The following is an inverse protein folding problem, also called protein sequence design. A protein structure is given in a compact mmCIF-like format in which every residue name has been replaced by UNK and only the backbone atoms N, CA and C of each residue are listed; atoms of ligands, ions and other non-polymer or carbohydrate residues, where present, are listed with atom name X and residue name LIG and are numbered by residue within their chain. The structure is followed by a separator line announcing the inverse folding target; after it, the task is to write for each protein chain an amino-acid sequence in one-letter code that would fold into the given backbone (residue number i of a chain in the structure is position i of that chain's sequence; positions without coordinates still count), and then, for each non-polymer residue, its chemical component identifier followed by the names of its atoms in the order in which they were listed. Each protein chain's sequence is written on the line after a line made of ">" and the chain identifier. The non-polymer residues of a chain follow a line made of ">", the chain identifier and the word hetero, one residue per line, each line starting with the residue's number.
data_IF_240350790307
#
_entry.id   IF_240350790307
#
_cell.length_a   1.000
_cell.length_b   1.000
_cell.length_c   1.000
_cell.angle_alpha   90.00
_cell.angle_beta   90.00
_cell.angle_gamma   90.00
#
_symmetry.space_group_name_H-M   'P 1'
#
loop_
_entity.id
_entity.type
_entity.pdbx_description
1 polymer ?
#
# COMPACT_ATOMS: atom_id res chain seq x y z
N UNK A 1 -15.79 -0.40 21.76
CA UNK A 1 -15.51 0.17 22.27
C UNK A 1 -16.21 1.46 21.16
N UNK A 2 -16.48 2.61 21.68
CA UNK A 2 -17.09 3.55 20.84
C UNK A 2 -15.96 4.55 20.05
N UNK A 3 -15.78 4.59 19.06
CA UNK A 3 -14.57 5.63 18.40
C UNK A 3 -15.81 6.85 18.24
N UNK A 4 -15.63 8.19 18.96
CA UNK A 4 -16.75 9.26 19.01
C UNK A 4 -16.74 10.05 17.33
N UNK A 5 -17.96 9.56 16.85
CA UNK A 5 -17.98 9.92 15.73
C UNK A 5 -18.95 11.50 15.40
N UNK A 6 -17.96 12.36 15.11
CA UNK A 6 -18.95 13.76 14.15
C UNK A 6 -19.27 13.54 13.29
N UNK A 7 -20.68 13.68 12.82
CA UNK A 7 -21.89 13.32 11.68
C UNK A 7 -20.87 14.89 11.35
N UNK A 8 -19.60 14.76 9.75
CA UNK A 8 -19.38 15.43 9.09
C UNK A 8 -20.48 15.92 7.55
N UNK A 9 -20.31 16.59 6.70
CA UNK A 9 -21.40 16.73 5.97
C UNK A 9 -21.91 15.95 4.88
N UNK A 10 -22.94 15.40 4.77
CA UNK A 10 -23.25 14.35 3.88
C UNK A 10 -22.90 13.03 4.65
N UNK A 11 -23.43 12.62 5.59
CA UNK A 11 -23.08 11.20 6.03
C UNK A 11 -21.53 10.21 6.21
N UNK A 12 -20.55 11.06 5.74
CA UNK A 12 -19.09 10.90 5.51
C UNK A 12 -19.05 11.40 7.40
N UNK A 13 -18.55 10.02 7.71
CA UNK A 13 -17.82 10.24 9.26
C UNK A 13 -16.33 10.83 9.74
N UNK A 14 -16.59 11.76 10.67
CA UNK A 14 -15.63 12.76 10.74
C UNK A 14 -15.06 12.10 12.40
N UNK A 15 -13.67 12.92 12.30
CA UNK A 15 -12.68 13.05 13.27
C UNK A 15 -12.12 11.62 14.25
N UNK A 16 -10.89 11.05 14.14
CA UNK A 16 -10.79 10.76 15.22
C UNK A 16 -9.93 11.75 15.61
N UNK A 17 -10.01 12.01 17.30
CA UNK A 17 -9.01 12.51 18.02
C UNK A 17 -9.39 12.34 19.40
N UNK A 18 -8.27 11.44 20.25
CA UNK A 18 -7.14 11.58 19.80
C UNK A 18 -6.79 9.71 19.70
N UNK A 19 -4.98 9.32 19.37
CA UNK A 19 -4.39 9.10 19.38
C UNK A 19 -3.69 8.52 20.99
N UNK A 20 -4.40 9.08 22.15
CA UNK A 20 -3.62 8.47 23.64
C UNK A 20 -4.06 7.33 24.11
N UNK A 21 -5.38 6.84 23.99
CA UNK A 21 -6.37 5.56 24.54
C UNK A 21 -6.21 4.24 23.32
N UNK A 22 -6.66 4.36 22.80
CA UNK A 22 -6.21 3.21 21.42
C UNK A 22 -4.52 2.71 21.65
N UNK A 23 -4.54 1.29 22.19
CA UNK A 23 -3.22 0.98 21.56
C UNK A 23 -3.55 -0.51 20.87
N UNK A 24 -2.34 -0.63 20.09
CA UNK A 24 -2.46 -1.98 19.15
C UNK A 24 -3.29 -3.31 20.07
N UNK A 25 -3.03 -3.41 21.25
CA UNK A 25 -3.79 -4.51 22.12
C UNK A 25 -4.94 -4.40 21.41
N UNK A 26 -5.97 -3.22 22.15
CA UNK A 26 -7.12 -2.60 22.17
C UNK A 26 -7.54 -2.84 20.64
N UNK A 27 -7.03 -2.54 19.60
CA UNK A 27 -7.63 -2.43 18.10
C UNK A 27 -7.61 -4.53 17.63
N UNK A 28 -6.25 -5.08 18.39
CA UNK A 28 -6.59 -5.90 17.69
C UNK A 28 -7.73 -7.05 18.33
N UNK A 29 -8.08 -6.97 19.75
CA UNK A 29 -9.16 -7.56 20.65
C UNK A 29 -10.62 -7.23 19.94
N UNK A 30 -10.91 -5.89 19.30
CA UNK A 30 -12.05 -5.50 18.44
C UNK A 30 -11.97 -6.53 17.19
N UNK A 31 -10.98 -6.76 16.39
CA UNK A 31 -10.61 -7.24 15.29
C UNK A 31 -10.87 -8.79 15.36
N UNK A 32 -9.83 -9.44 16.64
CA UNK A 32 -10.66 -11.27 16.43
C UNK A 32 -11.73 -10.93 16.86
N UNK A 33 -12.67 -10.46 18.06
CA UNK A 33 -14.26 -10.53 18.23
C UNK A 33 -15.51 -10.56 17.58
N UNK A 34 -15.03 -9.65 16.06
CA UNK A 34 -15.78 -9.74 15.14
C UNK A 34 -16.49 -11.20 13.98
N UNK A 35 -17.10 -11.98 14.18
CA UNK A 35 -17.47 -13.17 13.53
C UNK A 35 -17.25 -13.01 12.30
N UNK A 36 -16.56 -14.11 11.52
CA UNK A 36 -16.81 -14.55 10.14
C UNK A 36 -18.40 -14.15 9.08
N UNK A 37 -18.17 -13.87 7.98
CA UNK A 37 -19.34 -13.10 7.32
C UNK A 37 -19.11 -12.64 5.78
N UNK A 38 -20.18 -12.51 4.80
CA UNK A 38 -20.01 -11.59 3.80
C UNK A 38 -19.14 -10.38 4.23
N UNK A 39 -19.24 -9.49 5.05
CA UNK A 39 -18.15 -8.33 5.52
C UNK A 39 -17.03 -8.63 5.52
N UNK A 40 -16.31 -10.17 5.48
CA UNK A 40 -14.91 -9.99 5.67
C UNK A 40 -14.24 -10.44 4.24
N UNK A 41 -14.96 -10.99 3.40
CA UNK A 41 -14.37 -10.62 1.91
C UNK A 41 -13.71 -9.54 1.71
N UNK A 42 -14.49 -8.17 1.95
CA UNK A 42 -13.92 -6.89 1.75
C UNK A 42 -12.98 -6.54 2.70
N UNK A 43 -12.67 -6.96 3.83
CA UNK A 43 -11.59 -6.63 4.49
C UNK A 43 -10.00 -7.45 4.31
N UNK A 44 -9.86 -6.24 2.97
CA UNK A 44 -8.57 -6.18 2.15
C UNK A 44 -7.54 -5.80 4.04
N UNK A 45 -6.58 -6.37 4.42
CA UNK A 45 -5.78 -5.24 5.64
C UNK A 45 -4.82 -4.59 4.66
N UNK A 46 -5.15 -4.05 3.51
CA UNK A 46 -4.02 -2.56 2.96
C UNK A 46 -4.64 -1.69 3.81
N UNK A 47 -5.75 -1.29 4.01
CA UNK A 47 -5.84 0.29 4.87
C UNK A 47 -5.14 -0.02 5.90
N UNK A 48 -4.77 -0.69 7.08
CA UNK A 48 -3.80 -1.28 7.80
C UNK A 48 -2.50 -1.28 7.88
N UNK A 49 -1.82 -1.69 6.34
CA UNK A 49 -0.66 -1.59 5.75
C UNK A 49 -0.05 -0.25 5.52
N UNK A 50 -1.36 0.38 4.23
CA UNK A 50 -0.91 1.72 3.78
C UNK A 50 -0.84 3.11 4.93
N UNK A 51 -1.71 3.09 6.17
CA UNK A 51 -1.83 3.60 7.05
C UNK A 51 -0.47 3.80 7.55
N UNK A 52 -0.24 2.23 8.26
CA UNK A 52 1.33 2.68 8.77
C UNK A 52 2.54 3.04 7.60
N UNK A 53 2.56 2.37 6.33
CA UNK A 53 3.78 2.99 5.49
C UNK A 53 3.89 4.77 5.25
N UNK A 54 2.17 5.07 5.35
CA UNK A 54 2.09 6.48 5.34
C UNK A 54 2.71 7.51 6.32
N UNK A 55 2.04 7.44 7.72
CA UNK A 55 2.97 7.83 8.67
C UNK A 55 4.27 7.29 8.90
N UNK A 56 4.27 6.58 8.77
CA UNK A 56 6.27 5.97 8.82
C UNK A 56 7.10 6.81 8.02
N UNK A 57 6.51 7.23 6.85
CA UNK A 57 7.23 7.61 5.86
C UNK A 57 7.24 9.36 5.87
N UNK A 58 5.98 9.75 6.35
CA UNK A 58 6.00 11.04 6.96
C UNK A 58 6.49 11.56 8.12
N UNK A 59 7.21 10.55 9.16
CA UNK A 59 7.65 10.61 9.92
C UNK A 59 9.26 10.35 9.92
N UNK A 60 9.50 9.76 8.99
CA UNK A 60 10.76 9.56 9.13
C UNK A 60 11.34 10.87 7.98
N UNK A 61 10.45 11.57 7.22
CA UNK A 61 10.93 12.44 6.06
C UNK A 61 11.94 13.36 6.41
N UNK A 62 11.78 14.30 7.48
CA UNK A 62 12.64 15.39 7.92
C UNK A 62 14.25 14.76 8.00
N UNK A 63 14.56 13.14 8.52
CA UNK A 63 15.31 12.86 9.13
C UNK A 63 16.42 12.18 7.55
N UNK A 64 15.62 12.06 6.79
CA UNK A 64 15.76 11.23 4.96
C UNK A 64 16.20 12.59 5.20
N UNK A 65 15.70 13.83 4.68
CA UNK A 65 15.64 15.03 3.96
C UNK A 65 17.37 15.65 4.63
N UNK A 66 17.83 15.61 5.94
CA UNK A 66 18.71 16.25 6.91
C UNK A 66 19.99 14.82 5.80
N UNK A 67 19.75 13.59 5.97
CA UNK A 67 20.79 12.88 5.40
C UNK A 67 20.92 13.07 3.91
N UNK A 68 19.67 13.55 2.82
CA UNK A 68 20.63 14.25 1.83
C UNK A 68 21.20 15.28 1.54
N UNK A 69 21.04 15.88 2.68
CA UNK A 69 21.99 16.93 3.11
C UNK A 69 23.10 16.71 3.30
N UNK A 70 23.42 16.00 4.51
CA UNK A 70 24.74 15.47 5.20
C UNK A 70 25.19 15.13 3.69
N UNK A 71 24.42 14.20 2.86
CA UNK A 71 25.32 13.95 1.74
C UNK A 71 26.58 14.87 0.81
N UNK A 72 25.06 15.81 0.22
CA UNK A 72 25.27 16.78 -0.11
C UNK A 72 27.11 17.95 0.19
N UNK A 73 26.81 18.07 1.32
CA UNK A 73 27.95 18.77 2.23
C UNK A 73 29.29 17.94 2.19
N UNK A 74 29.10 16.54 2.57
CA UNK A 74 29.82 15.58 2.37
C UNK A 74 30.29 14.67 0.97
N UNK A 75 31.76 15.26 0.18
CA UNK A 75 32.10 14.72 -0.53
C UNK A 75 32.48 12.97 -0.01
N UNK A 76 32.17 12.39 0.32
CA UNK A 76 32.08 10.88 1.11
C UNK A 76 31.30 10.36 1.25
N UNK A 77 30.93 8.59 0.83
CA UNK A 77 29.82 7.79 1.63
C UNK A 77 29.49 7.69 2.63
N UNK A 78 28.28 7.40 2.92
CA UNK A 78 27.92 7.21 4.68
C UNK A 78 27.60 6.04 4.28
N UNK A 79 28.33 5.00 5.81
CA UNK A 79 28.02 3.98 5.69
C UNK A 79 27.26 3.85 7.14
N UNK A 80 26.29 3.08 6.62
CA UNK A 80 25.21 3.10 8.35
C UNK A 80 24.05 1.71 8.22
N UNK A 81 24.32 0.69 8.92
CA UNK A 81 23.56 -0.67 8.95
C UNK A 81 23.66 -1.22 7.60
N UNK A 82 25.02 -1.47 7.66
CA UNK A 82 25.78 -2.50 6.73
C UNK A 82 25.38 -1.33 5.18
N UNK A 83 24.12 -0.51 5.22
CA UNK A 83 24.24 0.15 3.76
C UNK A 83 25.81 1.05 3.46
N UNK A 84 25.72 1.30 2.19
CA UNK A 84 26.43 2.13 1.65
C UNK A 84 25.73 3.36 1.11
N UNK A 85 25.86 4.40 1.58
CA UNK A 85 24.99 5.51 0.72
C UNK A 85 25.07 6.74 0.24
N UNK A 86 25.52 6.62 -1.00
CA UNK A 86 26.34 7.80 -1.53
C UNK A 86 25.15 8.95 -2.58
N UNK A 87 25.31 10.11 -2.65
CA UNK A 87 24.80 11.30 -3.72
C UNK A 87 25.08 10.52 -5.26
N UNK A 88 23.87 11.01 -5.76
CA UNK A 88 24.14 11.11 -7.37
C UNK A 88 23.09 12.00 -7.75
N UNK A 89 23.96 12.39 -9.37
CA UNK A 89 23.76 13.16 -10.14
C UNK A 89 24.12 14.81 -9.41
N UNK A 90 23.23 16.03 -9.90
CA UNK A 90 23.31 16.64 -9.99
C UNK A 90 21.99 17.41 -9.21
N UNK A 91 21.67 18.45 -8.37
CA UNK A 91 20.76 18.73 -7.70
C UNK A 91 19.99 19.20 -9.07
N UNK A 92 18.48 18.83 -9.35
CA UNK A 92 17.81 19.48 -10.55
C UNK A 92 16.45 19.27 -9.93
N UNK A 93 15.20 20.58 -10.00
CA UNK A 93 14.30 20.92 -9.71
C UNK A 93 13.83 20.82 -7.98
N UNK A 94 15.07 21.44 -7.49
CA UNK A 94 15.09 21.05 -5.82
C UNK A 94 14.76 19.65 -5.64
N UNK A 95 15.31 18.61 -6.46
CA UNK A 95 15.24 17.32 -5.66
C UNK A 95 17.25 16.82 -5.65
N UNK A 96 16.97 16.09 -4.51
CA UNK A 96 18.19 15.23 -4.32
C UNK A 96 18.42 14.14 -4.29
N UNK A 97 19.10 13.02 -4.73
CA UNK A 97 19.04 12.05 -5.46
C UNK A 97 20.42 10.97 -4.26
N UNK A 98 19.79 10.17 -3.93
CA UNK A 98 21.22 9.12 -3.26
C UNK A 98 20.65 7.91 -3.46
N UNK A 99 21.81 6.99 -3.44
CA UNK A 99 21.62 5.42 -3.85
C UNK A 99 22.48 4.63 -2.39
N UNK A 100 21.34 3.72 -2.12
CA UNK A 100 21.70 2.60 -1.19
C UNK A 100 22.13 1.68 -1.91
N UNK A 101 23.46 1.20 -1.36
CA UNK A 101 23.89 -0.30 -1.57
C UNK A 101 24.41 -0.82 -0.49
N UNK A 102 24.28 -2.88 -0.35
CA UNK A 102 24.59 -3.33 0.28
C UNK A 102 25.40 -4.18 -0.21
N UNK A 103 27.03 -4.23 0.45
CA UNK A 103 28.37 -5.06 0.00
C UNK A 103 27.74 -6.31 -0.19
N UNK A 104 28.04 -6.92 -1.18
CA UNK A 104 27.75 -8.43 -2.31
C UNK A 104 26.03 -8.85 -2.11
N UNK A 105 25.05 -7.92 -2.14
CA UNK A 105 23.83 -7.59 -2.05
C UNK A 105 23.17 -7.62 -3.35
N UNK A 106 22.31 -8.35 -4.23
CA UNK A 106 21.81 -7.42 -5.62
C UNK A 106 21.15 -5.91 -5.53
N UNK A 107 21.00 -5.69 -6.61
CA UNK A 107 20.46 -4.15 -6.56
C UNK A 107 20.55 -3.05 -5.35
N UNK A 108 19.94 -2.39 -6.25
CA UNK A 108 19.79 -0.76 -4.86
C UNK A 108 18.92 -0.32 -5.71
N UNK A 109 18.83 0.88 -4.17
CA UNK A 109 17.73 1.55 -3.44
C UNK A 109 18.13 3.12 -3.89
N UNK A 110 17.14 3.30 -5.11
CA UNK A 110 17.65 4.73 -5.09
C UNK A 110 16.24 6.08 -4.52
N UNK A 111 16.96 6.76 -3.66
CA UNK A 111 15.65 7.65 -3.24
C UNK A 111 16.44 9.09 -3.39
N UNK A 112 14.87 9.60 -3.81
CA UNK A 112 14.56 10.98 -4.08
C UNK A 112 13.85 12.11 -2.63
N UNK A 113 15.03 12.95 -2.80
CA UNK A 113 14.10 13.74 -1.50
C UNK A 113 13.87 15.49 -2.28
N UNK A 114 12.44 15.32 -2.93
CA UNK A 114 12.08 17.01 -3.35
C UNK A 114 12.06 17.96 -2.59
N UNK A 115 12.64 18.90 -2.51
CA UNK A 115 12.31 20.20 -1.32
C UNK A 115 11.26 21.45 -1.96
N UNK A 116 10.74 22.21 -1.31
CA UNK A 116 9.70 23.09 -1.86
C UNK A 116 10.71 24.16 -2.25
N UNK A 117 10.56 24.26 -3.66
CA UNK A 117 11.44 25.55 -4.30
C UNK A 117 11.64 26.94 -3.87
N UNK A 118 12.45 27.59 -2.72
CA UNK A 118 12.48 28.42 -2.51
C UNK A 118 12.99 29.38 -3.57
N UNK A 119 12.38 30.53 -3.38
CA UNK A 119 12.49 31.30 -5.02
C UNK A 119 14.10 32.14 -4.81
N UNK A 120 14.88 32.36 -5.97
CA UNK A 120 16.40 33.10 -5.55
C UNK A 120 16.00 34.22 -5.54
N UNK A 121 17.58 35.56 -5.31
CA UNK A 121 16.99 36.95 -5.94
C UNK A 121 16.79 37.30 -6.92
N UNK A 122 17.68 36.36 -8.25
CA UNK A 122 16.79 36.59 -9.24
C UNK A 122 15.69 35.98 -9.46
N UNK A 123 14.86 35.24 -8.90
CA UNK A 123 13.73 34.80 -9.20
C UNK A 123 12.35 36.10 -8.10
N UNK A 124 13.12 36.46 -7.32
CA UNK A 124 12.42 37.39 -6.66
C UNK A 124 12.01 38.88 -7.46
N UNK A 125 13.51 39.25 -8.28
CA UNK A 125 12.95 40.35 -8.99
C UNK A 125 11.73 40.18 -10.03
N UNK A 126 12.33 38.59 -10.70
CA UNK A 126 11.01 38.17 -12.00
C UNK A 126 9.69 38.17 -11.33
N UNK A 127 9.70 37.61 -9.89
CA UNK A 127 8.33 36.96 -9.67
C UNK A 127 7.72 38.80 -9.53
N UNK A 128 8.25 39.28 -8.62
CA UNK A 128 8.06 41.18 -8.67
C UNK A 128 7.89 41.76 -10.17
N UNK A 129 8.60 41.14 -11.15
CA UNK A 129 7.86 42.17 -12.43
C UNK A 129 6.54 41.62 -12.43
N UNK A 130 6.24 40.01 -12.74
CA UNK A 130 5.23 39.38 -12.71
C UNK A 130 4.21 39.70 -12.09
N UNK A 131 4.18 39.85 -10.94
CA UNK A 131 3.41 40.33 -9.97
C UNK A 131 3.07 42.10 -10.03
N UNK A 132 3.90 42.52 -10.44
CA UNK A 132 3.46 43.66 -11.26
C UNK A 132 2.70 44.05 -12.57
N UNK A 133 2.83 43.15 -13.74
CA UNK A 133 2.10 42.67 -14.56
C UNK A 133 0.64 42.08 -14.31
N UNK A 134 0.56 41.12 -13.48
CA UNK A 134 -0.71 40.93 -13.22
C UNK A 134 -1.98 41.60 -12.07
N UNK A 135 -1.20 42.65 -11.55
CA UNK A 135 -1.67 43.57 -10.81
C UNK A 135 -2.35 44.67 -11.54
N UNK A 136 -2.27 44.83 -12.96
CA UNK A 136 -2.74 45.68 -14.12
C UNK A 136 -3.34 45.00 -14.37
N UNK A 137 -4.06 44.39 -14.61
CA UNK A 137 -4.95 42.79 -14.61
C UNK A 137 -6.14 43.21 -14.10
N UNK A 138 -7.91 42.98 -14.30
CA UNK A 138 -8.77 42.70 -13.62
C UNK A 138 -8.87 41.72 -12.86
N UNK A 139 -9.63 41.52 -11.65
CA UNK A 139 -8.99 39.90 -10.80
C UNK A 139 -9.67 38.75 -11.54
N UNK A 140 -11.12 38.86 -12.00
CA UNK A 140 -11.75 38.21 -12.92
C UNK A 140 -11.02 37.80 -14.07
N UNK A 141 -10.26 38.41 -14.36
CA UNK A 141 -9.49 38.68 -15.81
C UNK A 141 -8.14 37.27 -15.31
N UNK A 142 -7.77 37.89 -14.41
CA UNK A 142 -6.30 37.05 -13.93
C UNK A 142 -7.10 35.60 -13.08
N UNK A 143 -8.28 35.61 -12.14
CA UNK A 143 -8.61 34.22 -12.14
C UNK A 143 -8.52 33.17 -13.68
N UNK A 144 -9.24 33.64 -14.47
CA UNK A 144 -9.44 33.30 -15.45
C UNK A 144 -8.53 32.77 -16.27
N UNK A 145 -7.39 33.73 -16.47
CA UNK A 145 -5.78 33.20 -16.56
C UNK A 145 -5.00 32.68 -15.92
N UNK A 146 -4.98 32.49 -14.39
CA UNK A 146 -4.45 31.17 -14.00
C UNK A 146 -5.28 29.89 -13.98
N UNK A 147 -6.53 30.21 -14.31
CA UNK A 147 -7.22 28.53 -14.64
C UNK A 147 -7.46 27.94 -15.90
N UNK A 148 -6.95 28.60 -16.89
CA UNK A 148 -6.62 28.48 -18.06
C UNK A 148 -5.28 27.45 -18.41
N UNK A 149 -4.95 26.15 -18.58
CA UNK A 149 -4.01 25.45 -18.12
C UNK A 149 -3.17 25.76 -19.73
N UNK A 150 -3.06 26.74 -20.34
CA UNK A 150 -1.93 27.17 -21.35
C UNK A 150 -1.00 28.02 -20.98
N UNK A 151 0.00 27.20 -21.32
CA UNK A 151 1.77 27.92 -20.50
C UNK A 151 1.27 29.43 -20.19
N UNK A 152 1.23 29.60 -18.49
CA UNK A 152 0.88 30.70 -18.17
C UNK A 152 2.70 31.24 -18.02
N UNK A 153 2.47 32.48 -17.73
CA UNK A 153 4.12 33.16 -17.45
C UNK A 153 4.35 32.50 -15.70
N UNK A 154 3.38 31.59 -14.87
CA UNK A 154 3.51 31.06 -14.35
C UNK A 154 4.15 29.86 -14.23
N UNK A 155 3.67 28.88 -15.07
CA UNK A 155 3.95 27.61 -15.41
C UNK A 155 5.56 28.13 -16.21
N UNK A 156 5.99 29.31 -16.96
CA UNK A 156 7.07 29.18 -17.47
C UNK A 156 7.93 30.29 -16.14
N UNK A 157 7.51 31.02 -15.56
CA UNK A 157 8.66 31.05 -13.91
C UNK A 157 8.62 29.79 -13.27
N UNK A 158 7.87 28.41 -12.85
CA UNK A 158 8.21 27.76 -12.29
C UNK A 158 9.34 26.21 -13.18
N UNK A 159 8.92 26.50 -14.39
CA UNK A 159 9.71 26.04 -15.22
C UNK A 159 10.97 26.22 -15.37
N UNK A 160 11.65 27.05 -14.91
CA UNK A 160 12.99 27.94 -14.90
C UNK A 160 13.82 27.83 -13.65
N UNK A 161 14.80 26.89 -13.75
CA UNK A 161 15.89 26.67 -12.49
C UNK A 161 16.02 27.41 -11.71
N UNK A 162 16.81 28.76 -13.00
CA UNK A 162 17.50 29.79 -12.80
C UNK A 162 16.78 30.99 -11.43
N UNK A 163 15.05 30.54 -11.51
CA UNK A 163 14.37 31.59 -10.65
C UNK A 163 14.43 30.87 -9.13
N UNK A 164 14.94 29.71 -8.96
CA UNK A 164 14.93 28.90 -7.49
C UNK A 164 16.61 28.50 -7.35
N UNK A 165 17.11 28.89 -5.53
CA UNK A 165 18.07 28.26 -5.05
C UNK A 165 17.64 26.85 -4.79
N UNK A 166 19.42 26.20 -4.60
CA UNK A 166 19.46 25.20 -4.15
C UNK A 166 18.99 24.58 -3.09
N UNK A 167 18.40 23.89 -2.96
CA UNK A 167 17.89 23.10 -1.46
C UNK A 167 19.34 23.87 -0.33
N UNK A 168 18.65 23.58 0.85
CA UNK A 168 19.70 24.23 2.20
C UNK A 168 18.95 23.30 3.20
N UNK A 169 19.56 22.71 4.36
CA UNK A 169 19.25 22.60 5.77
C UNK A 169 17.93 23.10 6.05
N UNK A 170 17.28 22.87 6.69
CA UNK A 170 15.90 23.54 7.24
C UNK A 170 14.77 23.68 6.63
N UNK A 171 14.92 23.49 5.07
CA UNK A 171 13.81 24.00 3.89
C UNK A 171 12.83 22.82 4.48
N UNK A 172 11.67 23.08 3.85
CA UNK A 172 10.82 21.68 3.71
C UNK A 172 11.16 20.95 2.71
N UNK A 173 10.78 19.57 3.00
CA UNK A 173 10.40 18.98 2.35
C UNK A 173 8.96 19.00 1.17
N UNK A 174 9.24 19.07 -0.04
CA UNK A 174 7.69 18.52 -0.89
C UNK A 174 7.30 16.64 -1.17
N UNK A 175 8.31 16.45 -1.26
CA UNK A 175 8.42 14.57 -1.79
C UNK A 175 9.84 13.84 -1.17
N UNK A 176 9.29 12.94 -0.56
CA UNK A 176 10.19 11.38 -0.72
C UNK A 176 9.63 10.75 -1.22
N UNK A 177 10.67 10.54 -1.99
CA UNK A 177 10.50 8.97 -3.11
C UNK A 177 11.55 7.31 -3.29
N UNK A 178 11.24 6.55 -3.15
CA UNK A 178 12.58 5.85 -3.55
C UNK A 178 12.01 4.38 -5.01
N UNK A 179 12.91 4.02 -5.56
CA UNK A 179 12.74 2.91 -6.52
C UNK A 179 13.51 1.65 -6.41
N UNK A 180 13.36 0.86 -6.92
CA UNK A 180 14.44 -0.37 -6.94
C UNK A 180 14.83 -0.64 -7.65
N UNK A 181 16.28 -0.49 -8.47
CA UNK A 181 16.84 -0.93 -9.19
C UNK A 181 17.54 -1.94 -9.48
N UNK A 182 17.58 -2.67 -10.25
CA UNK A 182 18.09 -4.25 -10.24
C UNK A 182 19.61 -4.60 -10.91
N UNK A 183 19.90 -3.04 -11.69
CA UNK A 183 21.28 -2.81 -11.79
C UNK A 183 21.87 -1.83 -11.50
N UNK A 184 23.08 -1.80 -10.98
CA UNK A 184 24.14 -0.50 -10.42
C UNK A 184 25.27 -0.79 -10.57
N UNK A 185 26.51 0.37 -10.68
CA UNK A 185 27.81 -0.43 -10.72
C UNK A 185 28.13 -0.73 -9.88
N UNK A 186 28.91 -1.86 -9.64
CA UNK A 186 29.69 -2.85 -8.70
C UNK A 186 28.86 -3.23 -7.95
N UNK A 187 27.63 -3.83 -8.24
CA UNK A 187 26.50 -4.32 -7.07
C UNK A 187 26.31 -5.48 -8.34
N UNK A 188 26.06 -6.56 -7.56
CA UNK A 188 25.64 -8.07 -8.14
C UNK A 188 24.02 -7.58 -8.80
N UNK A 189 23.71 -8.27 -9.84
CA UNK A 189 22.72 -7.93 -10.71
C UNK A 189 22.00 -8.78 -9.95
N UNK A 190 20.76 -8.03 -10.52
CA UNK A 190 19.04 -8.95 -9.21
C UNK A 190 18.75 -7.94 -8.55
N UNK A 191 17.09 -7.64 -8.43
CA UNK A 191 16.43 -6.42 -7.77
C UNK A 191 16.95 -6.53 -6.01
N UNK A 192 17.18 -5.87 -5.09
CA UNK A 192 17.34 -5.51 -3.67
C UNK A 192 16.35 -7.22 -3.39
N UNK A 193 17.05 -7.33 -2.12
CA UNK A 193 16.40 -8.34 -1.18
C UNK A 193 14.81 -8.08 -1.21
N UNK A 194 13.63 -9.42 -1.40
CA UNK A 194 12.65 -8.95 -0.86
C UNK A 194 11.56 -8.23 -1.98
N UNK A 195 12.14 -7.62 -2.54
CA UNK A 195 11.88 -6.99 -3.91
C UNK A 195 11.77 -8.18 -5.34
N UNK A 196 10.03 -8.55 -5.88
CA UNK A 196 10.57 -8.67 -7.08
C UNK A 196 10.79 -8.14 -8.43
N UNK A 197 11.37 -8.91 -9.51
CA UNK A 197 12.14 -8.80 -10.85
C UNK A 197 11.09 -7.30 -11.20
N UNK A 198 9.56 -7.85 -10.95
CA UNK A 198 8.54 -6.95 -11.53
C UNK A 198 8.64 -5.69 -11.09
N UNK A 199 8.69 -5.64 -10.04
CA UNK A 199 8.71 -3.94 -9.27
C UNK A 199 10.27 -3.37 -8.66
N UNK A 200 10.62 -3.71 -10.44
CA UNK A 200 12.39 -3.34 -10.31
C UNK A 200 12.96 -2.76 -11.61
N UNK A 201 13.07 -1.43 -11.19
CA UNK A 201 13.54 -1.23 -12.83
C UNK A 201 15.35 -1.46 -13.24
N UNK A 202 15.42 -1.32 -14.87
CA UNK A 202 16.95 -0.97 -15.04
C UNK A 202 17.15 0.42 -15.46
N UNK A 203 16.39 1.86 -15.20
CA UNK A 203 16.55 2.97 -15.57
C UNK A 203 17.63 3.37 -14.42
N UNK A 204 18.51 3.76 -14.68
CA UNK A 204 19.97 4.03 -13.72
C UNK A 204 20.13 5.83 -14.34
N UNK A 205 19.22 6.48 -13.93
CA UNK A 205 19.23 8.15 -14.03
C UNK A 205 18.33 8.47 -12.46
N UNK A 206 18.25 9.74 -12.62
CA UNK A 206 17.95 11.30 -11.40
C UNK A 206 16.16 10.77 -11.99
N UNK A 207 15.35 10.11 -10.93
CA UNK A 207 13.56 9.81 -11.62
C UNK A 207 12.75 10.89 -10.90
N UNK A 208 11.83 11.48 -11.52
CA UNK A 208 11.59 12.53 -11.26
C UNK A 208 9.96 11.77 -10.31
N UNK A 209 9.76 11.94 -9.37
CA UNK A 209 8.60 11.69 -8.44
C UNK A 209 6.87 12.13 -9.16
N UNK A 210 7.22 13.46 -9.66
CA UNK A 210 6.13 13.71 -10.28
C UNK A 210 5.95 13.23 -12.17
N UNK A 211 7.03 12.64 -12.49
CA UNK A 211 6.22 11.98 -14.06
C UNK A 211 5.82 10.39 -13.54
N UNK A 212 4.52 10.54 -14.48
CA UNK A 212 3.24 9.64 -14.56
C UNK A 212 4.02 8.26 -14.77
N UNK A 213 4.65 8.03 -15.61
CA UNK A 213 5.53 6.54 -15.46
C UNK A 213 6.79 6.32 -15.33
N UNK A 214 7.12 5.93 -13.89
CA UNK A 214 8.41 5.50 -13.36
C UNK A 214 7.87 4.09 -12.86
N UNK A 215 8.60 3.07 -13.75
CA UNK A 215 8.53 1.65 -13.70
C UNK A 215 9.43 1.31 -11.65
N UNK A 216 9.24 0.94 -10.92
CA UNK A 216 9.69 0.09 -9.85
C UNK A 216 9.72 1.27 -8.69
N UNK A 217 8.61 2.28 -8.46
CA UNK A 217 8.73 3.27 -7.53
C UNK A 217 8.25 2.27 -6.34
N UNK A 218 8.79 2.29 -5.07
CA UNK A 218 8.38 1.49 -4.13
C UNK A 218 7.60 2.35 -3.01
N UNK A 219 8.38 3.87 -3.38
CA UNK A 219 7.40 4.63 -2.31
C UNK A 219 7.29 6.01 -2.76
N UNK A 220 6.14 6.07 -2.62
CA UNK A 220 5.99 8.37 -2.39
C UNK A 220 5.04 8.76 -1.88
N UNK A 221 6.06 9.65 -0.77
CA UNK A 221 5.29 10.15 0.22
C UNK A 221 5.73 11.73 0.39
N UNK A 222 4.60 12.49 0.16
CA UNK A 222 4.14 14.05 -0.08
C UNK A 222 4.19 14.07 1.15
N UNK A 223 4.95 15.60 1.54
CA UNK A 223 5.08 16.53 2.48
C UNK A 223 3.68 16.40 3.14
N UNK A 224 3.39 16.66 4.28
CA UNK A 224 1.84 17.15 4.53
C UNK A 224 1.25 18.47 3.94
N UNK A 225 0.20 18.49 3.26
CA UNK A 225 0.00 19.67 3.08
C UNK A 225 -0.84 20.07 3.82
N UNK A 226 0.29 21.33 4.88
CA UNK A 226 -0.27 22.50 5.64
C UNK A 226 -1.74 23.08 5.18
N UNK A 227 -2.57 23.05 5.03
CA UNK A 227 -3.77 23.21 4.76
C UNK A 227 -4.80 23.18 5.21
N UNK A 228 -5.37 24.29 6.21
CA UNK A 228 -6.34 24.66 7.10
C UNK A 228 -8.03 24.50 6.88
N UNK A 229 -7.68 23.88 5.30
CA UNK A 229 -9.25 23.71 4.70
C UNK A 229 -9.99 22.70 4.48
N UNK A 230 -11.12 22.71 5.84
CA UNK A 230 -12.03 21.67 5.58
C UNK A 230 -12.88 20.90 4.38
N UNK A 231 -12.57 21.74 3.34
CA UNK A 231 -13.32 21.31 2.27
C UNK A 231 -12.63 20.37 1.25
N UNK A 232 -11.47 20.43 1.46
CA UNK A 232 -10.52 19.42 0.39
C UNK A 232 -10.14 18.00 0.84
N UNK A 233 -10.13 18.57 2.60
CA UNK A 233 -10.41 17.09 3.49
C UNK A 233 -11.40 16.01 3.19
N UNK A 234 -12.36 16.68 2.34
CA UNK A 234 -14.06 16.35 2.27
C UNK A 234 -14.01 15.82 1.03
N UNK A 235 -12.71 15.92 -0.28
CA UNK A 235 -12.88 15.16 -1.65
C UNK A 235 -12.62 13.77 -1.59
N UNK A 236 -11.51 13.42 -0.87
CA UNK A 236 -11.55 12.21 -0.10
C UNK A 236 -9.80 11.75 -1.19
N UNK A 237 -10.04 12.85 -2.43
CA UNK A 237 -8.60 12.25 -3.48
C UNK A 237 -6.96 13.29 -2.93
N UNK A 238 -7.36 13.71 -1.27
CA UNK A 238 -5.85 14.77 -0.95
C UNK A 238 -5.37 14.09 0.08
N UNK A 239 -4.93 13.11 0.10
CA UNK A 239 -4.68 11.99 0.63
C UNK A 239 -4.45 10.54 0.16
N UNK A 240 -4.14 10.81 -1.32
CA UNK A 240 -3.23 9.55 -2.17
C UNK A 240 -1.85 10.11 -1.98
N UNK A 241 -1.30 9.17 -0.73
CA UNK A 241 -0.14 8.65 -0.93
C UNK A 241 -0.33 7.91 -2.30
N UNK A 242 0.03 8.32 -3.40
CA UNK A 242 0.51 7.62 -4.93
C UNK A 242 0.95 6.41 -4.74
N UNK A 243 0.82 5.08 -4.90
CA UNK A 243 1.72 3.92 -5.15
C UNK A 243 2.43 3.70 -4.20
N UNK A 244 2.01 2.76 -3.16
CA UNK A 244 3.16 2.05 -2.37
C UNK A 244 3.56 0.69 -2.97
N UNK A 245 4.80 0.71 -2.91
CA UNK A 245 5.62 -1.00 -3.53
C UNK A 245 6.51 -1.10 -2.67
N UNK A 246 6.18 -0.97 -1.35
CA UNK A 246 7.21 -2.13 -0.43
C UNK A 246 7.23 -1.43 1.14
N UNK A 247 6.93 -2.36 1.90
CA UNK A 247 7.68 -1.68 3.17
C UNK A 247 9.16 -2.29 3.32
N UNK A 248 9.36 -2.43 2.74
CA UNK A 248 11.18 -2.85 2.85
C UNK A 248 12.04 -1.74 2.62
N UNK A 249 11.76 -0.84 2.03
CA UNK A 249 12.76 0.42 1.47
C UNK A 249 12.61 1.44 2.81
N UNK A 250 11.27 1.34 3.56
CA UNK A 250 11.02 2.33 5.25
C UNK A 250 11.67 1.38 5.88
N UNK A 251 11.50 -0.02 5.93
CA UNK A 251 12.37 -0.57 6.88
C UNK A 251 14.10 -0.43 7.18
N UNK A 252 14.95 -0.30 5.74
CA UNK A 252 16.03 -0.13 5.16
C UNK A 252 16.20 1.03 6.22
N UNK A 253 15.48 2.43 5.58
CA UNK A 253 15.08 3.63 5.95
C UNK A 253 15.66 3.59 7.80
N UNK A 254 14.42 3.22 8.21
CA UNK A 254 14.47 2.70 9.81
C UNK A 254 15.73 2.50 10.13
N UNK A 255 15.92 0.68 9.98
CA UNK A 255 17.41 0.89 10.30
C UNK A 255 18.84 1.81 9.94
N UNK A 256 18.03 2.42 9.01
CA UNK A 256 19.70 3.42 8.71
C UNK A 256 19.33 4.89 9.13
N UNK A 257 18.76 4.76 9.67
CA UNK A 257 17.93 6.44 10.57
C UNK A 257 18.70 6.17 11.88
N UNK A 258 17.79 4.57 12.55
CA UNK A 258 18.21 4.87 13.77
C UNK A 258 20.03 4.43 14.06
N UNK A 259 20.80 3.59 13.09
CA UNK A 259 22.05 3.98 13.19
C UNK A 259 23.03 5.68 13.47
N UNK A 260 22.02 6.13 12.65
CA UNK A 260 22.72 7.64 12.82
C UNK A 260 22.41 8.18 13.54
N UNK A 261 21.34 8.04 14.86
CA UNK A 261 20.71 8.61 16.00
C UNK A 261 19.80 9.49 15.51
N UNK A 262 18.62 9.39 14.86
CA UNK A 262 17.73 10.27 14.13
C UNK A 262 16.70 10.17 14.64
N UNK A 263 16.51 8.98 15.96
CA UNK A 263 15.71 8.88 16.73
C UNK A 263 14.43 10.21 17.40
N UNK A 264 15.42 10.70 18.00
CA UNK A 264 14.51 11.89 18.18
C UNK A 264 13.83 12.83 17.21
N UNK A 265 14.75 13.25 16.25
CA UNK A 265 13.63 13.95 15.19
C UNK A 265 13.10 12.99 14.58
N UNK A 266 12.74 12.02 14.45
CA UNK A 266 11.37 11.13 13.71
C UNK A 266 10.19 10.91 14.65
N UNK A 267 10.54 10.91 15.90
CA UNK A 267 9.62 10.82 17.10
C UNK A 267 8.67 12.57 17.66
N UNK A 268 9.63 13.42 16.80
CA UNK A 268 9.34 14.73 16.98
C UNK A 268 8.19 15.18 16.11
N UNK A 269 8.70 14.80 14.62
CA UNK A 269 8.22 14.93 13.42
C UNK A 269 6.69 14.06 14.11
N UNK A 270 6.68 12.37 14.24
CA UNK A 270 5.65 11.52 14.17
C UNK A 270 4.28 12.54 15.53
N UNK A 271 4.98 13.12 16.64
CA UNK A 271 4.05 13.84 17.19
C UNK A 271 3.73 14.57 16.87
N UNK A 272 4.26 15.96 15.68
CA UNK A 272 3.66 16.60 15.12
C UNK A 272 2.22 16.19 14.52
N UNK A 273 2.54 14.68 13.55
CA UNK A 273 1.73 14.36 13.01
C UNK A 273 0.02 13.84 13.66
N UNK A 274 0.45 13.37 14.80
CA UNK A 274 -0.21 13.05 15.84
C UNK A 274 -1.04 13.78 16.81
N UNK A 275 -0.58 14.95 17.07
CA UNK A 275 -1.51 15.99 17.48
C UNK A 275 -2.14 17.15 16.43
N UNK A 276 -2.29 16.71 15.19
CA UNK A 276 -2.99 16.84 13.87
C UNK A 276 -4.00 16.59 13.71
N UNK A 277 -4.05 15.15 13.98
CA UNK A 277 -4.87 14.48 14.19
C UNK A 277 -5.21 13.35 12.47
N UNK A 278 -6.19 12.74 12.49
CA UNK A 278 -6.28 12.03 11.20
C UNK A 278 -7.39 12.52 10.63
N UNK A 279 -7.38 12.34 9.18
CA UNK A 279 -9.07 12.12 8.67
C UNK A 279 -8.96 10.83 7.52
N UNK A 280 -10.43 10.33 8.02
CA UNK A 280 -10.54 8.62 7.27
C UNK A 280 -11.87 9.11 6.71
N UNK A 281 -12.02 8.99 5.62
CA UNK A 281 -13.39 8.90 4.47
C UNK A 281 -13.91 7.24 4.57
N UNK A 282 -13.49 6.36 5.32
CA UNK A 282 -13.89 5.21 5.19
C UNK A 282 -14.88 4.69 7.00
N UNK A 283 -15.52 3.27 6.25
CA UNK A 283 -16.21 2.97 6.80
C UNK A 283 -15.82 2.73 8.38
N UNK A 284 -16.86 2.22 8.90
CA UNK A 284 -16.48 2.36 10.06
C UNK A 284 -15.06 1.02 11.07
N UNK A 285 -14.85 -0.13 9.92
CA UNK A 285 -14.28 -0.98 9.64
C UNK A 285 -12.75 -0.55 9.46
N UNK A 286 -12.87 -0.57 8.01
CA UNK A 286 -11.45 0.49 7.70
C UNK A 286 -10.82 1.21 8.56
N UNK A 287 -11.99 2.42 9.17
CA UNK A 287 -11.04 2.89 10.37
C UNK A 287 -9.95 2.17 11.41
N UNK A 288 -11.05 1.25 11.92
CA UNK A 288 -10.20 0.21 12.26
C UNK A 288 -9.21 -0.32 12.32
N UNK A 289 -8.84 -0.68 11.02
CA UNK A 289 -7.80 -1.47 10.46
C UNK A 289 -6.72 -0.13 9.91
N UNK A 290 -7.08 1.23 9.88
CA UNK A 290 -6.28 2.04 9.86
C UNK A 290 -5.34 2.77 11.36
N UNK A 291 -6.66 2.40 12.08
CA UNK A 291 -6.06 3.30 13.52
C UNK A 291 -5.23 2.22 14.23
N UNK A 292 -5.12 1.12 13.55
CA UNK A 292 -4.38 -0.23 14.33
C UNK A 292 -2.66 -0.07 13.39
N UNK A 293 -2.44 0.47 12.48
CA UNK A 293 -1.18 1.03 11.82
C UNK A 293 -0.97 1.89 12.30
N UNK A 294 -1.30 2.80 12.25
CA UNK A 294 -1.30 4.29 13.07
C UNK A 294 -0.94 4.15 14.08
N UNK A 295 -1.67 3.20 15.15
CA UNK A 295 -0.90 2.82 16.34
C UNK A 295 0.37 2.14 16.38
N UNK A 296 0.33 0.96 15.70
CA UNK A 296 1.92 0.59 15.45
C UNK A 296 2.74 1.71 15.50
N UNK A 297 2.91 2.18 14.33
CA UNK A 297 4.13 3.36 14.00
C UNK A 297 4.35 4.17 15.29
N UNK A 298 2.98 4.29 16.06
CA UNK A 298 3.19 5.69 17.06
C UNK A 298 3.83 4.84 17.98
N UNK A 299 3.66 3.59 18.26
CA UNK A 299 4.17 2.89 19.18
C UNK A 299 5.45 2.28 19.21
N UNK A 300 6.30 2.54 17.76
CA UNK A 300 7.20 2.23 17.19
C UNK A 300 8.53 3.42 16.70
N UNK A 301 7.44 4.55 17.65
CA UNK A 301 8.13 6.31 17.73
C UNK A 301 8.47 6.89 16.61
N UNK A 302 7.34 6.16 15.24
CA UNK A 302 7.68 6.72 13.79
C UNK A 302 8.39 6.16 12.83
N UNK A 303 9.27 5.13 13.31
CA UNK A 303 9.42 4.05 12.36
C UNK A 303 8.57 2.43 11.87
N UNK A 304 9.19 2.15 10.97
CA UNK A 304 8.45 0.83 10.66
C UNK A 304 9.45 -0.01 10.78
N UNK A 305 9.15 -0.61 11.87
CA UNK A 305 10.47 -1.65 12.29
C UNK A 305 9.70 -2.67 12.47
N UNK A 306 10.41 -4.38 12.74
CA UNK A 306 10.07 -5.44 13.10
C UNK A 306 8.73 -5.55 13.70
N UNK A 307 8.36 -4.37 14.78
CA UNK A 307 6.97 -4.89 15.59
C UNK A 307 5.68 -4.24 14.96
N UNK A 308 5.62 -3.56 13.99
CA UNK A 308 4.68 -2.71 13.25
C UNK A 308 5.04 -3.82 12.24
N UNK A 309 6.35 -4.38 11.25
CA UNK A 309 5.72 -5.77 10.76
C UNK A 309 5.17 -6.79 11.61
N UNK A 310 5.20 -7.05 12.53
CA UNK A 310 4.56 -8.07 13.33
C UNK A 310 3.01 -7.82 13.44
N UNK A 311 2.43 -6.90 13.70
CA UNK A 311 0.91 -5.96 13.69
C UNK A 311 1.09 -6.36 12.34
N UNK A 312 1.22 -5.99 11.20
CA UNK A 312 0.62 -6.24 9.70
C UNK A 312 0.40 -7.96 9.28
N UNK A 313 1.63 -8.20 9.64
CA UNK A 313 1.37 -9.79 9.77
C UNK A 313 0.20 -10.50 10.20
N UNK A 314 -0.30 -9.81 11.33
CA UNK A 314 -0.57 -11.02 12.25
C UNK A 314 -2.04 -10.25 11.62
N UNK A 315 -2.51 -9.10 11.48
CA UNK A 315 -3.86 -8.61 10.64
C UNK A 315 -4.15 -9.45 9.33
N UNK A 316 -3.45 -9.31 8.84
CA UNK A 316 -3.52 -10.07 7.75
C UNK A 316 -3.69 -11.67 7.84
N UNK A 317 -2.98 -12.53 8.85
CA UNK A 317 -3.39 -13.65 9.11
C UNK A 317 -4.82 -13.71 9.47
N UNK A 318 -5.19 -13.27 10.96
CA UNK A 318 -6.52 -12.35 10.96
C UNK A 318 -7.95 -12.79 9.40
N UNK A 319 -7.46 -11.89 8.84
CA UNK A 319 -7.95 -11.89 7.72
C UNK A 319 -8.67 -12.85 6.96
N UNK A 320 -7.03 -13.38 6.50
CA UNK A 320 -7.46 -14.85 5.78
C UNK A 320 -7.70 -15.78 6.13
N UNK A 321 -7.39 -15.94 7.59
CA UNK A 321 -8.43 -16.90 8.15
C UNK A 321 -9.91 -16.85 8.02
N UNK A 322 -10.58 -15.50 8.25
CA UNK A 322 -11.69 -15.25 9.10
C UNK A 322 -12.34 -15.49 6.97
N UNK A 323 -11.26 -15.07 6.21
CA UNK A 323 -12.32 -14.62 4.48
C UNK A 323 -12.45 -16.67 4.15
N UNK A 324 -11.20 -17.47 4.49
CA UNK A 324 -11.14 -18.63 3.85
C UNK A 324 -12.37 -19.28 4.61
N UNK A 325 -12.70 -18.55 6.14
CA UNK A 325 -13.62 -19.49 6.85
C UNK A 325 -15.23 -19.25 6.23
N UNK A 326 -15.34 -18.09 5.83
CA UNK A 326 -16.38 -17.39 5.37
C UNK A 326 -16.96 -18.37 3.78
N UNK A 327 -15.91 -18.14 3.14
CA UNK A 327 -15.81 -19.12 1.64
C UNK A 327 -16.00 -20.38 1.58
N UNK A 328 -16.25 -21.01 2.83
CA UNK A 328 -15.90 -22.44 2.80
C UNK A 328 -17.29 -23.27 2.48
N UNK A 329 -18.40 -22.89 2.49
CA UNK A 329 -19.63 -23.47 2.01
C UNK A 329 -19.58 -22.88 0.79
N UNK A 330 -19.52 -21.87 -0.20
CA UNK A 330 -19.93 -22.17 -1.46
C UNK A 330 -18.56 -22.73 -1.91
N UNK A 331 -17.34 -22.65 -1.46
CA UNK A 331 -16.17 -23.86 -2.34
C UNK A 331 -17.14 -25.14 -2.17
N UNK A 332 -17.48 -25.23 -0.82
CA UNK A 332 -18.08 -26.72 -0.85
C UNK A 332 -18.82 -27.29 -2.03
N UNK A 333 -19.90 -25.87 -2.53
CA UNK A 333 -20.72 -26.00 -3.48
C UNK A 333 -20.68 -26.22 -4.88
N UNK A 334 -19.52 -25.17 -5.04
CA UNK A 334 -18.90 -25.18 -6.09
C UNK A 334 -17.76 -26.93 -6.74
N UNK A 335 -17.34 -27.16 -5.73
CA UNK A 335 -16.31 -28.83 -5.67
C UNK A 335 -17.35 -29.77 -6.15
N UNK A 336 -18.78 -29.73 -5.77
CA UNK A 336 -19.54 -30.61 -5.53
C UNK A 336 -20.43 -30.70 -6.89
N UNK A 337 -20.92 -29.07 -7.59
CA UNK A 337 -21.60 -29.12 -8.45
C UNK A 337 -20.81 -29.03 -9.47
N UNK A 338 -20.15 -28.08 -10.21
CA UNK A 338 -19.12 -28.24 -11.27
C UNK A 338 -19.01 -29.64 -11.89
N UNK A 339 -18.67 -30.47 -11.27
CA UNK A 339 -18.53 -32.04 -11.26
C UNK A 339 -19.46 -32.13 -11.89
N UNK A 340 -20.72 -31.99 -11.23
CA UNK A 340 -22.26 -32.99 -11.50
C UNK A 340 -22.70 -32.25 -13.41
N UNK A 341 -22.36 -30.85 -13.25
CA UNK A 341 -22.61 -30.11 -14.82
C UNK A 341 -22.05 -30.41 -16.03
N UNK A 342 -20.66 -31.55 -15.27
CA UNK A 342 -19.59 -31.76 -16.32
C UNK A 342 -18.20 -30.63 -16.70
N UNK A 343 -18.21 -29.94 -15.38
CA UNK A 343 -17.27 -28.70 -15.68
C UNK A 343 -16.11 -29.16 -14.63
N UNK A 344 -15.69 -30.50 -15.88
CA UNK A 344 -14.41 -31.03 -14.75
C UNK A 344 -12.97 -31.09 -15.43
N UNK A 345 -12.86 -30.82 -16.27
CA UNK A 345 -11.88 -30.46 -17.00
C UNK A 345 -11.54 -28.95 -17.37
N UNK A 346 -10.47 -28.73 -17.91
CA UNK A 346 -10.48 -27.47 -18.44
C UNK A 346 -10.81 -27.18 -19.98
N UNK A 347 -11.24 -27.98 -20.54
CA UNK A 347 -11.26 -27.87 -21.79
C UNK A 347 -13.18 -27.39 -21.69
N UNK A 348 -13.71 -28.21 -20.88
CA UNK A 348 -15.21 -27.44 -20.30
C UNK A 348 -15.34 -27.42 -18.91
N UNK A 349 -14.56 -25.80 -18.71
CA UNK A 349 -14.55 -24.90 -18.10
C UNK A 349 -16.42 -23.99 -17.59
N UNK A 350 -16.65 -24.31 -17.06
CA UNK A 350 -17.64 -23.07 -16.62
C UNK A 350 -17.26 -21.66 -16.70
N UNK A 351 -18.00 -20.70 -17.54
CA UNK A 351 -17.84 -19.68 -17.49
C UNK A 351 -19.00 -18.85 -16.51
N UNK A 352 -18.22 -17.95 -16.04
CA UNK A 352 -18.43 -17.23 -14.84
C UNK A 352 -18.57 -15.76 -15.26
N UNK A 353 -19.26 -15.11 -15.38
CA UNK A 353 -19.62 -13.48 -15.31
C UNK A 353 -18.99 -12.80 -16.45
N UNK A 354 -19.47 -13.45 -17.80
CA UNK A 354 -19.39 -12.73 -18.94
C UNK A 354 -18.07 -12.96 -19.40
N UNK A 355 -17.47 -14.10 -19.27
CA UNK A 355 -16.33 -14.69 -20.07
C UNK A 355 -15.13 -14.20 -19.47
N UNK A 356 -15.04 -13.59 -18.11
CA UNK A 356 -13.91 -12.71 -17.08
C UNK A 356 -13.50 -13.86 -16.56
N UNK A 357 -13.74 -14.63 -15.88
CA UNK A 357 -13.64 -15.69 -15.07
C UNK A 357 -14.08 -17.07 -15.39
N UNK A 358 -12.90 -18.14 -15.28
CA UNK A 358 -13.29 -19.52 -15.93
C UNK A 358 -12.65 -20.74 -14.73
N UNK A 359 -14.22 -21.32 -14.73
CA UNK A 359 -13.81 -22.11 -13.45
C UNK A 359 -13.69 -24.10 -13.63
N UNK A 360 -12.71 -24.67 -12.92
CA UNK A 360 -13.45 -26.16 -13.52
C UNK A 360 -12.77 -27.00 -12.09
N UNK A 361 -13.20 -28.26 -11.68
CA UNK A 361 -13.12 -28.85 -10.80
C UNK A 361 -12.49 -30.57 -11.00
N UNK A 362 -10.74 -30.33 -10.57
CA UNK A 362 -10.18 -31.47 -10.67
C UNK A 362 -9.99 -32.28 -9.50
N UNK A 363 -10.78 -33.79 -9.23
CA UNK A 363 -10.55 -34.50 -8.48
C UNK A 363 -10.09 -35.55 -8.53
N UNK A 364 -9.14 -36.06 -7.08
CA UNK A 364 -7.58 -36.86 -7.30
C UNK A 364 -8.14 -37.91 -6.00
N UNK A 365 -8.99 -38.54 -5.73
CA UNK A 365 -9.21 -39.61 -4.32
C UNK A 365 -9.81 -38.35 -3.90
N UNK A 366 -9.61 -38.16 -2.40
CA UNK A 366 -10.30 -37.12 -1.18
C UNK A 366 -9.59 -35.86 -1.43
N UNK A 367 -9.00 -35.52 -2.38
CA UNK A 367 -8.28 -33.83 -3.03
C UNK A 367 -9.37 -33.43 -4.07
N UNK A 368 -9.91 -32.76 -3.82
CA UNK A 368 -10.32 -31.55 -4.66
C UNK A 368 -9.90 -30.47 -4.99
N UNK A 369 -9.73 -30.11 -6.15
CA UNK A 369 -9.09 -28.74 -6.55
C UNK A 369 -9.97 -27.62 -7.73
N UNK A 370 -9.98 -27.03 -6.75
CA UNK A 370 -11.13 -26.05 -7.67
C UNK A 370 -9.60 -24.92 -8.34
N UNK A 371 -10.06 -24.87 -9.86
CA UNK A 371 -9.30 -24.33 -10.45
C UNK A 371 -9.80 -22.78 -10.87
N UNK A 372 -9.42 -21.46 -11.12
CA UNK A 372 -9.82 -20.51 -11.29
C UNK A 372 -8.76 -19.64 -12.08
N UNK A 373 -9.54 -19.66 -13.34
CA UNK A 373 -9.16 -18.71 -13.99
C UNK A 373 -9.56 -17.04 -13.80
N UNK A 374 -8.95 -15.67 -13.73
CA UNK A 374 -9.47 -14.74 -13.86
C UNK A 374 -8.62 -13.52 -14.70
N UNK A 375 -9.41 -11.83 -14.79
CA UNK A 375 -8.20 -11.00 -15.17
C UNK A 375 -7.24 -10.86 -14.78
N UNK A 376 -7.32 -11.10 -13.25
CA UNK A 376 -5.89 -10.87 -12.06
C UNK A 376 -5.01 -12.37 -12.22
N UNK A 377 -5.12 -13.14 -12.57
CA UNK A 377 -4.46 -14.40 -12.71
C UNK A 377 -4.99 -15.77 -12.89
N UNK A 378 -4.26 -16.72 -12.60
CA UNK A 378 -4.41 -18.04 -12.60
C UNK A 378 -4.26 -18.69 -11.20
N UNK A 379 -5.45 -19.19 -10.67
CA UNK A 379 -5.25 -19.80 -8.95
C UNK A 379 -5.66 -21.36 -8.90
N UNK A 380 -5.34 -21.88 -7.89
CA UNK A 380 -6.02 -23.25 -7.44
C UNK A 380 -5.93 -23.34 -6.15
N UNK A 381 -7.27 -23.81 -5.71
CA UNK A 381 -7.84 -24.11 -4.17
C UNK A 381 -7.93 -26.14 -4.51
N UNK A 382 -7.15 -26.03 -3.15
CA UNK A 382 -6.98 -27.45 -2.89
C UNK A 382 -6.86 -27.61 -1.26
N UNK A 383 -8.40 -28.66 -1.31
CA UNK A 383 -8.83 -28.75 -0.63
C UNK A 383 -9.12 -30.51 -0.22
N UNK A 384 -8.01 -31.21 0.84
CA UNK A 384 -7.76 -32.48 0.95
C UNK A 384 -9.15 -32.62 2.22
N UNK A 385 -10.33 -33.25 1.99
CA UNK A 385 -11.35 -33.48 2.41
C UNK A 385 -11.28 -34.45 4.39
N UNK A 386 -9.90 -35.24 3.54
CA UNK A 386 -9.99 -36.21 4.24
C UNK A 386 -8.94 -35.75 6.12
N UNK A 387 -8.04 -35.12 5.42
CA UNK A 387 -7.12 -34.14 6.59
C UNK A 387 -7.91 -32.54 7.11
N UNK A 388 -8.52 -32.47 6.19
CA UNK A 388 -9.60 -30.91 6.68
C UNK A 388 -7.94 -29.77 5.79
N UNK A 389 -7.30 -30.17 5.16
CA UNK A 389 -6.46 -29.10 4.63
C UNK A 389 -6.74 -28.29 3.71
N UNK A 390 -6.76 -26.96 3.68
CA UNK A 390 -7.37 -26.42 2.23
C UNK A 390 -5.81 -25.31 1.74
N UNK A 391 -5.51 -25.14 1.14
CA UNK A 391 -4.27 -24.62 0.38
C UNK A 391 -4.66 -23.85 -0.99
N UNK A 392 -4.15 -22.67 -0.93
CA UNK A 392 -3.85 -22.03 -1.52
C UNK A 392 -2.98 -20.78 -2.71
N UNK A 393 -2.90 -21.44 -3.85
CA UNK A 393 -1.34 -21.26 -4.69
C UNK A 393 -2.05 -20.12 -6.26
N UNK A 394 -1.12 -19.39 -6.36
CA UNK A 394 -0.86 -18.49 -7.40
C UNK A 394 -0.15 -19.66 -8.29
N UNK A 395 -0.64 -19.59 -9.51
CA UNK A 395 -0.49 -20.65 -10.77
C UNK A 395 0.92 -20.55 -11.35
N UNK A 396 0.65 -18.80 -11.51
CA UNK A 396 1.76 -18.20 -12.94
C UNK A 396 3.33 -17.86 -11.94
N UNK A 397 2.92 -18.13 -10.52
CA UNK A 397 4.30 -18.11 -9.59
C UNK A 397 5.03 -19.53 -8.69
N UNK A 398 3.99 -20.48 -9.53
CA UNK A 398 3.91 -21.69 -8.88
C UNK A 398 4.44 -21.83 -7.11
N UNK A 399 3.70 -20.29 -6.45
CA UNK A 399 3.74 -20.05 -5.21
C UNK A 399 2.78 -20.62 -4.60
N UNK A 400 2.93 -21.18 -3.21
CA UNK A 400 1.74 -20.90 -1.93
C UNK A 400 1.55 -20.16 -1.11
N UNK A 401 0.18 -19.33 -1.14
CA UNK A 401 -0.15 -17.80 -0.87
C UNK A 401 -0.68 -18.41 0.53
N UNK A 402 -1.08 -19.46 1.02
CA UNK A 402 -1.29 -20.29 2.25
C UNK A 402 -1.94 -21.38 2.62
N UNK A 403 -1.70 -22.13 4.01
CA UNK A 403 -2.44 -23.18 4.10
C UNK A 403 -3.55 -23.21 5.08
N UNK A 404 -4.16 -24.22 5.22
CA UNK A 404 -5.30 -23.53 6.63
C UNK A 404 -5.83 -24.72 6.73
N UNK A 405 -6.15 -24.87 7.97
CA UNK A 405 -6.74 -26.36 8.60
C UNK A 405 -8.26 -25.80 8.81
N UNK A 406 -9.07 -26.64 8.33
CA UNK A 406 -10.66 -26.04 8.23
C UNK A 406 -11.63 -27.16 8.88
N UNK A 407 -12.13 -26.67 9.70
CA UNK A 407 -13.44 -27.76 10.32
C UNK A 407 -14.75 -26.96 10.34
N UNK A 408 -15.98 -28.07 10.69
CA UNK A 408 -17.05 -27.31 10.51
C UNK A 408 -17.37 -27.56 12.27
N UNK A 409 -18.01 -26.40 12.99
CA UNK A 409 -18.16 -26.61 14.24
C UNK A 409 -19.87 -27.48 14.23
N UNK A 410 -19.91 -28.05 15.63
CA UNK A 410 -21.66 -28.49 15.67
C UNK A 410 -22.82 -27.66 15.08
N UNK A 411 -22.71 -26.36 15.16
CA UNK A 411 -23.42 -25.62 14.74
C UNK A 411 -23.55 -25.21 13.09
N UNK A 412 -22.67 -25.92 12.37
CA UNK A 412 -22.30 -25.93 10.69
C UNK A 412 -21.38 -24.46 10.96
N UNK A 413 -20.60 -23.84 11.35
CA UNK A 413 -20.40 -22.92 11.30
C UNK A 413 -18.66 -23.24 11.16
N UNK A 414 -18.15 -22.83 9.70
CA UNK A 414 -16.70 -23.03 9.44
C UNK A 414 -15.87 -22.39 10.39
N UNK A 415 -14.92 -22.79 10.56
CA UNK A 415 -13.54 -22.09 11.43
C UNK A 415 -12.57 -22.59 10.43
N UNK A 416 -11.08 -21.45 10.17
CA UNK A 416 -10.66 -22.14 9.97
C UNK A 416 -9.25 -21.71 10.54
N UNK A 417 -7.72 -22.24 10.28
CA UNK A 417 -6.98 -21.71 11.55
C UNK A 417 -5.44 -21.99 10.12
N UNK A 418 -4.79 -20.87 10.42
CA UNK A 418 -3.77 -20.68 9.35
C UNK A 418 -2.25 -22.67 10.05
N UNK A 419 -2.09 -22.71 9.01
CA UNK A 419 -1.03 -23.63 9.12
C UNK A 419 0.58 -23.34 8.78
N UNK A 420 0.15 -22.42 7.36
CA UNK A 420 1.15 -21.92 6.95
C UNK A 420 0.82 -20.48 6.47
N UNK A 421 1.64 -19.44 6.14
CA UNK A 421 1.25 -18.21 5.30
C UNK A 421 2.53 -17.98 4.81
N UNK A 422 2.43 -17.49 3.40
CA UNK A 422 3.93 -16.94 2.50
C UNK A 422 4.36 -15.97 3.66
N UNK A 423 5.68 -16.19 4.32
CA UNK A 423 6.75 -15.34 4.45
C UNK A 423 6.94 -13.87 3.74
N UNK A 424 6.43 -13.65 2.43
CA UNK A 424 5.77 -12.73 1.82
C UNK A 424 4.73 -12.11 1.56
N UNK A 425 5.09 -10.69 3.18
CA UNK A 425 3.98 -9.86 2.81
C UNK A 425 4.20 -8.70 1.86
N UNK A 426 3.93 -9.18 0.47
CA UNK A 426 3.84 -7.86 -0.81
C UNK A 426 2.57 -7.49 -0.70
N UNK A 427 1.77 -6.49 -0.97
CA UNK A 427 0.69 -6.16 -1.44
C UNK A 427 0.20 -7.13 -2.45
N UNK A 428 1.21 -7.57 -3.44
CA UNK A 428 0.50 -8.67 -4.37
C UNK A 428 0.17 -10.08 -3.76
N UNK A 429 0.59 -10.68 -2.93
CA UNK A 429 0.57 -11.68 -2.49
C UNK A 429 -1.12 -11.67 -1.88
N UNK A 430 -1.09 -10.52 -1.05
CA UNK A 430 -2.59 -10.55 -0.35
C UNK A 430 -3.70 -10.40 -1.69
N UNK A 431 -3.23 -9.35 -2.55
CA UNK A 431 -4.14 -9.10 -2.99
C UNK A 431 -4.49 -10.64 -4.23
N UNK A 432 -3.47 -11.36 -4.73
CA UNK A 432 -3.39 -12.68 -5.20
C UNK A 432 -4.29 -13.57 -4.37
N UNK A 433 -4.02 -13.56 -2.91
CA UNK A 433 -5.13 -14.29 -2.02
C UNK A 433 -6.68 -13.82 -1.80
N UNK A 434 -6.71 -12.75 -1.71
CA UNK A 434 -7.98 -12.09 -1.43
C UNK A 434 -8.85 -12.45 -2.85
N UNK A 435 -8.53 -12.85 -3.98
CA UNK A 435 -8.68 -12.62 -5.23
C UNK A 435 -9.27 -13.81 -5.60
N UNK A 436 -8.27 -14.95 -5.28
CA UNK A 436 -8.73 -16.36 -5.17
C UNK A 436 -9.66 -17.04 -3.93
N UNK A 437 -9.92 -16.11 -2.94
CA UNK A 437 -11.22 -16.13 -2.08
C UNK A 437 -12.06 -15.61 -2.65
N UNK A 438 -12.59 -14.66 -3.65
CA UNK A 438 -13.60 -13.41 -3.43
C UNK A 438 -14.45 -14.25 -4.66
N UNK A 439 -13.39 -14.52 -5.48
CA UNK A 439 -14.03 -14.90 -6.75
C UNK A 439 -15.04 -16.67 -6.09
N UNK A 440 -14.53 -17.22 -4.86
CA UNK A 440 -15.07 -18.32 -5.04
C UNK A 440 -17.09 -18.01 -4.92
N UNK A 441 -16.80 -17.21 -3.88
CA UNK A 441 -18.50 -16.61 -3.77
C UNK A 441 -19.24 -15.87 -4.46
N UNK A 442 -18.42 -15.36 -5.18
CA UNK A 442 -18.94 -14.79 -6.64
C UNK A 442 -19.54 -15.92 -7.88
N UNK A 443 -19.01 -16.64 -7.93
CA UNK A 443 -18.82 -17.95 -8.89
C UNK A 443 -20.11 -18.84 -8.45
N UNK A 444 -20.11 -19.07 -6.98
CA UNK A 444 -21.28 -19.91 -6.16
C UNK A 444 -22.51 -19.42 -6.81
N UNK A 445 -22.46 -17.97 -6.87
CA UNK A 445 -23.85 -17.17 -7.12
C UNK A 445 -24.11 -17.14 -8.23
N UNK A 446 -23.07 -17.11 -9.28
CA UNK A 446 -23.76 -16.73 -10.60
C UNK A 446 -24.26 -18.39 -11.05
N UNK A 447 -23.41 -19.40 -10.41
CA UNK A 447 -23.82 -21.02 -10.37
C UNK A 447 -25.30 -20.98 -10.08
N UNK A 448 -25.99 -20.61 -9.15
CA UNK A 448 -26.79 -21.00 -8.73
C UNK A 448 -28.03 -20.25 -9.32
N UNK A 449 -27.69 -19.05 -10.09
CA UNK A 449 -28.16 -18.50 -11.03
C UNK A 449 -28.82 -19.17 -12.34
N UNK A 450 -27.81 -19.48 -12.92
CA UNK A 450 -27.63 -19.33 -14.08
C UNK A 450 -28.00 -21.21 -14.05
N UNK A 451 -27.66 -22.20 -13.16
CA UNK A 451 -28.06 -23.48 -12.44
C UNK A 451 -29.05 -23.95 -11.35
N UNK A 452 -30.16 -23.07 -11.29
CA UNK A 452 -31.00 -23.08 -9.78
C UNK A 452 -31.41 -25.03 -9.54
N UNK A 453 -31.29 -24.88 -8.16
CA UNK A 453 -31.79 -26.22 -8.14
C UNK A 453 -33.42 -25.83 -8.07
N UNK A 454 -33.61 -26.92 -9.06
CA UNK A 454 -35.06 -27.51 -8.61
C UNK A 454 -35.79 -27.89 -7.96
N UNK A 455 -36.62 -27.41 -6.37
CA UNK A 455 -37.04 -27.94 -5.81
C UNK A 455 -38.14 -29.47 -5.73
N UNK A 456 -37.38 -30.12 -6.60
CA UNK A 456 -38.21 -31.29 -7.23
C UNK A 456 -38.31 -32.10 -5.45
N UNK A 457 -39.28 -31.96 -5.07
CA UNK A 457 -39.92 -33.42 -4.09
C UNK A 457 -40.01 -32.86 -2.60
N UNK A 458 -40.25 -32.08 -2.32
CA UNK A 458 -40.88 -32.14 -0.76
C UNK A 458 -42.67 -32.06 -0.67
N UNK A 459 -43.46 -32.98 -1.19
CA UNK A 459 -44.65 -32.67 -1.11
C UNK A 459 -44.82 -32.61 0.52
N UNK A 460 -45.52 -31.90 0.68
CA UNK A 460 -46.36 -31.53 2.23
C UNK A 460 -46.50 -33.10 3.14
#
# INVERSE_FOLDING_TARGET
>A
MTIEREKGWRDIGWCIRPLETLSVSSCLKEVHAEQPGRLWYSSDPRPTAEAAMSLAGKSMAPAIADLAMDLMEQDRPIEAAGWKIEWFGDVSKGQVHFNMTRPGAPGCWQVCVGFEREVSEQGEIKRAALDAENAKMDPRELVLRLLNDEETEETAFRAKEGNFRAPRRGDEFSVISATALRSFPDVPPGPPARISNFNCTDAQGPFDPDEIYWPGIALTAHAPLTWDDRAINASGDLGRSDVFLGPEVLCVLSTVLQELGKEAQVSEAMEKYVKQGFWSSCTGRAILLEELGLSAVREAKGFLDNSVMEVLATVSAIAAEKSVASVMEDYRTLITRLPALGFDHAETQYDCNDMDDFLHVTRDGDIATLHLRTENGEYRLVHDEDSGTFLVHDCAREQGLGSFEVEQDENGTWNAKILSASDEYSSRTVTSFNDAVRITSSASCCLEEDHPIEEEGLSP
#
